data_IF_293911138709
#
_entry.id   IF_293911138709
#
_cell.length_a   1.000
_cell.length_b   1.000
_cell.length_c   1.000
_cell.angle_alpha   90.00
_cell.angle_beta   90.00
_cell.angle_gamma   90.00
#
_symmetry.space_group_name_H-M   'P 1'
#
loop_
_entity.id
_entity.type
_entity.pdbx_description
1 polymer ?
#
# COMPACT_ATOMS: atom_id res chain seq x y z
N UNK A 1 -2.39 -7.59 2.85
CA UNK A 1 -2.68 -5.81 2.49
C UNK A 1 -1.13 -5.14 2.51
N UNK A 2 -0.78 -4.41 2.50
CA UNK A 2 0.66 -3.14 2.97
C UNK A 2 0.31 -2.12 4.00
N UNK A 3 0.24 -2.60 5.40
CA UNK A 3 -0.87 -1.35 6.49
C UNK A 3 0.34 -0.42 6.51
N UNK A 4 1.50 -0.25 5.53
CA UNK A 4 2.66 0.70 6.08
C UNK A 4 2.23 1.99 4.92
N UNK A 5 1.24 1.65 3.84
CA UNK A 5 0.78 2.74 2.73
C UNK A 5 -0.84 2.59 2.60
N UNK A 6 -1.45 1.79 3.55
CA UNK A 6 -2.66 1.81 3.63
C UNK A 6 -3.49 3.20 4.10
N UNK A 7 -4.49 3.85 3.22
CA UNK A 7 -5.51 4.57 3.86
C UNK A 7 -5.54 4.10 4.71
N UNK A 8 -6.59 5.15 6.13
CA UNK A 8 -7.37 4.55 7.18
C UNK A 8 -8.47 4.27 7.00
N UNK A 9 -9.40 4.24 5.75
CA UNK A 9 -10.68 3.71 5.31
C UNK A 9 -10.05 2.21 5.15
N UNK A 10 -9.16 1.65 4.94
CA UNK A 10 -8.37 0.35 4.26
C UNK A 10 -8.19 -0.22 6.05
N UNK A 11 -7.45 0.33 6.85
CA UNK A 11 -7.63 0.11 8.12
C UNK A 11 -8.76 0.25 8.73
N UNK A 12 -9.58 0.40 9.02
CA UNK A 12 -10.83 0.33 9.22
C UNK A 12 -11.68 -0.37 8.72
N UNK A 13 -11.44 -1.11 7.59
CA UNK A 13 -12.08 -2.01 6.97
C UNK A 13 -11.31 -3.42 7.40
N UNK A 14 -10.66 -3.64 8.02
CA UNK A 14 -9.97 -4.87 8.63
C UNK A 14 -10.34 -5.70 9.95
N UNK A 15 -11.14 -5.00 10.41
CA UNK A 15 -12.05 -5.67 11.55
C UNK A 15 -13.18 -4.42 11.70
N UNK A 16 -14.26 -4.90 12.63
CA UNK A 16 -15.37 -4.16 13.12
C UNK A 16 -15.07 -3.28 14.16
N UNK A 17 -14.11 -3.67 15.17
CA UNK A 17 -13.29 -2.68 16.07
C UNK A 17 -12.13 -1.78 15.99
N UNK A 18 -11.88 -1.65 14.63
CA UNK A 18 -11.56 -0.47 13.80
C UNK A 18 -12.35 0.10 13.19
N UNK A 19 -12.56 0.99 14.30
CA UNK A 19 -13.64 2.04 13.28
C UNK A 19 -12.59 2.98 12.61
N UNK A 20 -13.07 4.42 11.94
CA UNK A 20 -12.48 5.51 11.64
C UNK A 20 -11.75 6.51 12.37
N UNK A 21 -12.14 6.34 13.52
CA UNK A 21 -11.21 6.85 14.24
C UNK A 21 -10.03 6.51 14.75
N UNK A 22 -10.01 5.09 15.10
CA UNK A 22 -8.91 4.60 15.51
C UNK A 22 -8.11 4.16 13.77
N UNK A 23 -8.38 3.77 13.08
CA UNK A 23 -8.24 3.96 11.70
C UNK A 23 -7.05 4.99 11.42
N UNK A 24 -7.62 6.36 11.59
CA UNK A 24 -6.95 7.52 11.57
C UNK A 24 -5.84 7.57 12.50
N UNK A 25 -6.14 7.10 13.74
CA UNK A 25 -4.96 6.85 15.22
C UNK A 25 -3.83 6.10 14.28
N UNK A 26 -4.23 5.15 14.10
CA UNK A 26 -3.43 4.10 13.57
C UNK A 26 -2.62 4.70 11.98
N UNK A 27 -2.70 5.63 11.47
CA UNK A 27 -2.05 5.94 10.67
C UNK A 27 -0.97 7.58 11.21
N UNK A 28 -1.53 7.92 12.39
CA UNK A 28 -1.02 8.72 13.42
C UNK A 28 0.31 8.10 14.02
N UNK A 29 0.27 6.57 14.58
CA UNK A 29 1.45 5.95 15.16
C UNK A 29 2.35 5.37 14.41
N UNK A 30 1.51 4.90 12.80
CA UNK A 30 2.53 4.58 11.76
C UNK A 30 3.71 6.10 11.40
N UNK A 31 3.08 7.18 11.83
CA UNK A 31 3.84 8.18 11.42
C UNK A 31 4.28 8.32 9.67
N UNK A 32 5.40 9.13 9.91
CA UNK A 32 6.27 9.16 8.57
C UNK A 32 6.91 7.99 8.23
N UNK A 33 7.19 6.85 9.21
CA UNK A 33 7.49 5.52 9.31
C UNK A 33 6.81 4.08 8.91
N UNK A 34 7.36 3.29 8.64
CA UNK A 34 6.97 2.01 9.24
C UNK A 34 5.97 1.55 11.08
N UNK A 35 5.17 0.78 10.43
CA UNK A 35 5.12 -0.10 11.76
C UNK A 35 5.98 -0.81 12.24
N UNK A 36 6.98 -0.92 13.44
CA UNK A 36 8.06 -1.87 13.85
C UNK A 36 7.68 -2.78 14.53
N UNK A 37 6.55 -3.48 14.76
CA UNK A 37 5.87 -4.65 14.70
C UNK A 37 4.50 -4.34 14.80
N UNK A 38 4.17 -4.92 12.93
CA UNK A 38 2.57 -4.80 12.75
C UNK A 38 1.90 -6.21 13.79
N UNK A 39 2.30 -7.30 14.38
CA UNK A 39 1.69 -8.43 15.14
C UNK A 39 1.47 -7.09 16.34
N UNK A 40 2.38 -6.56 17.25
CA UNK A 40 2.10 -5.98 18.29
C UNK A 40 1.10 -4.72 18.18
N UNK A 41 1.14 -3.97 16.74
CA UNK A 41 0.42 -2.77 16.50
C UNK A 41 -1.26 -2.70 16.34
N UNK A 42 -1.59 -4.33 15.76
CA UNK A 42 -2.70 -4.59 15.02
C UNK A 42 -3.03 -5.97 16.44
N UNK A 43 -2.58 -6.12 17.34
CA UNK A 43 -2.81 -7.38 18.61
C UNK A 43 -3.87 -6.69 19.28
N UNK A 44 -5.27 -7.35 19.25
CA UNK A 44 -6.44 -7.31 19.67
C UNK A 44 -7.25 -5.94 18.97
N UNK A 45 -7.04 -5.33 18.15
CA UNK A 45 -7.72 -4.63 16.84
C UNK A 45 -8.42 -5.86 15.00
N UNK A 46 -7.78 -6.59 15.66
CA UNK A 46 -8.02 -7.51 14.31
C UNK A 46 -8.07 -9.09 14.98
N UNK A 47 -8.73 -9.96 13.76
CA UNK A 47 -8.68 -11.07 14.25
C UNK A 47 -7.15 -12.18 13.48
N UNK A 48 -6.94 -13.51 14.39
CA UNK A 48 -5.23 -13.97 13.73
C UNK A 48 -5.83 -14.15 12.39
N UNK A 49 -6.75 -14.27 11.78
CA UNK A 49 -7.00 -14.60 10.13
C UNK A 49 -6.25 -13.47 9.27
N UNK A 50 -7.28 -12.26 9.49
CA UNK A 50 -6.62 -11.10 9.52
C UNK A 50 -5.47 -11.05 9.51
N UNK A 51 -4.94 -11.17 10.56
CA UNK A 51 -3.58 -10.86 10.88
C UNK A 51 -2.43 -11.45 9.85
N UNK A 52 -2.57 -12.17 9.75
CA UNK A 52 -1.82 -13.05 9.00
C UNK A 52 -1.82 -12.81 7.61
N UNK A 53 -2.96 -12.04 6.91
CA UNK A 53 -2.88 -11.31 5.35
C UNK A 53 -2.64 -10.12 5.40
N UNK A 54 -2.59 -8.98 6.21
CA UNK A 54 -1.37 -8.07 6.31
C UNK A 54 -0.20 -8.38 6.56
N UNK A 55 0.71 -6.89 6.05
CA UNK A 55 2.28 -6.98 5.95
C UNK A 55 2.59 -5.89 5.93
N UNK A 56 3.65 -5.34 5.96
CA UNK A 56 4.58 -4.19 5.92
C UNK A 56 5.36 -4.16 4.78
N UNK A 57 5.71 -4.89 3.54
CA UNK A 57 6.02 -5.26 2.31
C UNK A 57 4.86 -4.95 1.34
N UNK A 58 5.12 -4.83 0.32
CA UNK A 58 4.48 -5.15 -1.09
C UNK A 58 5.75 -5.95 -2.12
N UNK A 59 5.15 -6.29 -3.11
CA UNK A 59 5.45 -6.79 -4.00
C UNK A 59 5.37 -6.18 -5.19
N UNK A 60 3.84 -4.92 -5.58
CA UNK A 60 3.69 -4.82 -6.54
C UNK A 60 3.79 -3.09 -6.38
N UNK A 61 3.91 -2.56 -7.15
CA UNK A 61 4.47 -0.91 -7.67
C UNK A 61 3.23 -0.24 -8.65
N UNK A 62 3.13 1.02 -8.18
CA UNK A 62 2.73 1.13 -9.40
C UNK A 62 3.62 2.49 -10.06
N UNK A 63 4.35 2.39 -10.80
CA UNK A 63 4.87 3.40 -11.42
C UNK A 63 3.87 4.67 -12.70
N UNK A 64 4.33 5.48 -11.91
CA UNK A 64 3.51 6.41 -13.40
C UNK A 64 4.72 7.59 -13.90
N UNK A 65 4.56 7.61 -15.15
CA UNK A 65 5.81 8.48 -16.17
C UNK A 65 5.34 8.81 -16.90
N UNK A 66 5.15 10.72 -16.35
CA UNK A 66 4.90 11.36 -17.43
C UNK A 66 5.87 11.97 -18.16
N UNK A 67 6.04 12.26 -19.52
CA UNK A 67 7.29 12.45 -20.53
C UNK A 67 6.49 14.10 -21.19
N UNK A 68 7.11 15.30 -20.96
CA UNK A 68 7.05 16.05 -22.25
C UNK A 68 8.24 16.75 -23.32
N UNK A 69 7.72 16.66 -24.47
CA UNK A 69 8.19 16.72 -25.82
C UNK A 69 7.63 17.77 -26.76
N UNK A 70 8.20 19.00 -27.10
CA UNK A 70 7.46 19.46 -28.03
C UNK A 70 6.64 21.10 -26.65
N UNK A 71 5.27 20.50 -27.56
CA UNK A 71 4.09 20.52 -26.57
C UNK A 71 3.07 19.79 -26.01
N UNK A 72 3.92 18.82 -26.50
CA UNK A 72 3.13 17.30 -26.19
C UNK A 72 3.28 16.43 -24.58
N UNK A 73 2.50 16.18 -24.32
CA UNK A 73 2.88 15.31 -22.49
C UNK A 73 1.54 14.04 -22.79
N UNK A 74 2.47 12.99 -22.51
CA UNK A 74 1.59 11.58 -22.32
C UNK A 74 2.51 11.53 -21.13
N UNK A 75 1.26 11.00 -20.34
CA UNK A 75 1.76 9.64 -18.85
C UNK A 75 1.68 8.30 -19.03
N UNK A 76 2.65 7.50 -18.63
CA UNK A 76 2.25 5.66 -19.37
C UNK A 76 2.18 5.37 -17.47
N UNK A 77 1.52 4.48 -17.16
CA UNK A 77 0.96 4.06 -16.12
C UNK A 77 1.33 2.42 -15.84
N UNK A 78 2.79 2.11 -15.24
CA UNK A 78 3.07 0.85 -15.36
C UNK A 78 2.92 0.20 -14.15
N UNK A 79 2.09 -1.48 -13.88
CA UNK A 79 2.49 -2.30 -12.74
C UNK A 79 3.58 -3.09 -12.48
N UNK A 80 4.53 -2.64 -11.56
CA UNK A 80 5.90 -3.13 -11.50
C UNK A 80 5.47 -4.46 -10.52
N UNK A 81 5.78 -5.46 -10.98
CA UNK A 81 6.21 -6.81 -10.00
C UNK A 81 7.61 -6.85 -9.46
N UNK A 82 8.19 -6.89 -8.04
CA UNK A 82 9.51 -6.67 -7.88
C UNK A 82 9.12 -8.72 -6.99
N UNK A 83 10.13 -9.33 -7.44
CA UNK A 83 9.94 -10.64 -6.83
C UNK A 83 10.94 -11.22 -5.45
N UNK A 84 11.15 -12.12 -4.82
CA UNK A 84 12.03 -12.04 -3.42
C UNK A 84 13.53 -11.73 -3.55
N UNK A 85 13.84 -12.18 -5.00
CA UNK A 85 15.19 -11.62 -5.15
C UNK A 85 15.82 -10.44 -5.52
N UNK A 86 14.78 -9.83 -5.50
CA UNK A 86 15.03 -8.30 -5.67
C UNK A 86 14.46 -8.38 -7.50
N UNK A 87 14.23 -8.77 -7.99
CA UNK A 87 14.07 -8.69 -9.43
C UNK A 87 12.58 -7.79 -9.76
N UNK A 88 12.77 -7.01 -10.62
CA UNK A 88 11.57 -5.88 -11.15
C UNK A 88 11.28 -6.19 -12.40
N UNK A 89 10.02 -6.36 -12.73
CA UNK A 89 9.45 -6.71 -13.92
C UNK A 89 8.09 -5.92 -14.51
N UNK A 90 7.81 -5.22 -15.35
CA UNK A 90 6.61 -4.43 -15.65
C UNK A 90 5.82 -5.62 -16.32
N UNK A 91 4.63 -5.71 -15.49
CA UNK A 91 3.77 -6.57 -16.01
C UNK A 91 2.25 -6.21 -16.54
N UNK A 92 1.97 -4.96 -16.36
CA UNK A 92 1.12 -4.35 -17.47
C UNK A 92 1.43 -2.80 -17.78
N UNK A 93 1.19 -2.13 -18.71
CA UNK A 93 1.53 -0.77 -19.05
C UNK A 93 0.43 -0.67 -19.98
N UNK A 94 -0.55 1.12 -19.33
CA UNK A 94 -1.37 1.84 -19.76
C UNK A 94 -0.58 2.70 -20.42
N UNK A 95 -1.48 3.50 -20.98
CA UNK A 95 -0.66 4.82 -21.84
C UNK A 95 -2.39 6.23 -21.37
N UNK A 96 -2.28 7.10 -20.53
CA UNK A 96 -2.96 7.75 -20.31
C UNK A 96 -4.02 7.69 -19.78
N UNK A 97 -4.81 5.96 -19.37
CA UNK A 97 -5.61 6.07 -18.14
C UNK A 97 -5.03 5.02 -17.33
N UNK A 98 -5.74 5.06 -15.79
CA UNK A 98 -5.50 3.91 -15.37
C UNK A 98 -6.98 2.82 -15.46
#
# INVERSE_FOLDING_TARGET
>A
LNVNTAPAVLLASLSDDIDMARGAALIEERGGADFPDISTSFAGDVEPDVLRRIDGVSQYFLLTATVAIGTNQFTMYSVLQRDNSGIVRAIFRSLGVL
#
